data_IF_352690274499
#
_entry.id   IF_352690274499
#
_cell.length_a   1.000
_cell.length_b   1.000
_cell.length_c   1.000
_cell.angle_alpha   90.00
_cell.angle_beta   90.00
_cell.angle_gamma   90.00
#
_symmetry.space_group_name_H-M   'P 1'
#
loop_
_entity.id
_entity.type
_entity.pdbx_description
1 polymer ?
#
# COMPACT_ATOMS: atom_id res chain seq x y z
N UNK A 1 38.95 18.09 -28.23
CA UNK A 1 39.59 17.38 -27.62
C UNK A 1 39.42 17.77 -25.56
N UNK A 2 38.41 17.92 -25.19
CA UNK A 2 38.40 18.20 -23.68
C UNK A 2 37.25 17.56 -22.93
N UNK A 3 37.34 16.25 -22.74
CA UNK A 3 36.29 15.54 -21.56
C UNK A 3 36.89 14.31 -20.93
N UNK A 4 38.39 14.31 -20.95
CA UNK A 4 39.48 13.05 -20.35
C UNK A 4 39.79 14.15 -18.74
N UNK A 5 38.96 13.72 -17.86
CA UNK A 5 39.55 13.63 -16.27
C UNK A 5 38.75 14.89 -15.80
N UNK A 6 37.50 14.65 -15.13
CA UNK A 6 37.40 15.30 -13.59
C UNK A 6 36.48 14.59 -13.11
N UNK A 7 36.34 13.26 -13.07
CA UNK A 7 36.06 12.34 -12.43
C UNK A 7 35.84 12.12 -10.77
N UNK A 8 34.91 12.62 -9.95
CA UNK A 8 35.56 12.65 -8.50
C UNK A 8 35.78 10.98 -7.96
N UNK A 9 36.21 10.68 -7.46
CA UNK A 9 36.65 9.52 -6.19
C UNK A 9 35.98 9.02 -5.85
N UNK A 10 35.78 7.46 -5.85
CA UNK A 10 34.83 6.64 -5.54
C UNK A 10 34.70 6.84 -4.23
N UNK A 11 35.88 7.13 -3.79
CA UNK A 11 35.54 7.08 -1.96
C UNK A 11 34.53 8.30 -1.68
N UNK A 12 34.97 9.87 -2.22
CA UNK A 12 34.03 10.86 -1.66
C UNK A 12 32.95 10.85 -2.73
N UNK A 13 32.45 9.96 -3.56
CA UNK A 13 31.28 9.97 -3.85
C UNK A 13 30.59 8.97 -3.01
N UNK A 14 30.85 8.06 -2.07
CA UNK A 14 30.12 7.07 -1.24
C UNK A 14 30.07 8.07 -0.32
N UNK A 15 30.47 9.00 0.18
CA UNK A 15 29.94 9.97 1.44
C UNK A 15 28.76 10.15 1.31
N UNK A 16 27.53 10.29 2.43
CA UNK A 16 26.44 10.50 2.34
C UNK A 16 25.55 11.86 1.73
N UNK A 17 26.34 13.23 1.88
CA UNK A 17 26.81 14.30 1.11
C UNK A 17 26.44 14.17 0.03
N UNK A 18 26.72 13.18 -0.44
CA UNK A 18 26.94 13.47 -2.22
C UNK A 18 26.30 12.30 -2.89
N UNK A 19 25.42 11.39 -2.17
CA UNK A 19 24.52 10.73 -2.33
C UNK A 19 23.29 10.94 -3.00
N UNK A 20 22.92 12.17 -2.50
CA UNK A 20 21.71 13.07 -2.99
C UNK A 20 21.47 13.73 -4.19
N UNK A 21 23.13 13.71 -5.21
CA UNK A 21 23.17 14.47 -6.05
C UNK A 21 23.82 13.29 -7.53
N UNK A 22 23.63 11.91 -6.43
CA UNK A 22 24.14 11.04 -7.65
C UNK A 22 23.38 10.65 -8.49
N UNK A 23 24.25 10.70 -10.10
CA UNK A 23 22.87 9.84 -10.84
C UNK A 23 22.59 8.20 -10.67
N UNK A 24 21.55 8.01 -10.58
CA UNK A 24 20.80 6.78 -10.17
C UNK A 24 21.88 5.52 -10.77
N UNK A 25 22.84 5.45 -12.12
CA UNK A 25 23.05 4.81 -12.48
C UNK A 25 24.81 4.51 -11.76
N UNK A 26 24.93 5.66 -11.40
CA UNK A 26 26.54 5.44 -10.96
C UNK A 26 25.89 5.22 -9.30
N UNK A 27 25.23 5.22 -8.61
CA UNK A 27 25.18 4.57 -7.38
C UNK A 27 24.40 3.44 -7.12
N UNK A 28 23.89 2.81 -8.50
CA UNK A 28 23.89 1.56 -8.48
C UNK A 28 25.41 0.70 -9.01
N UNK A 29 26.15 1.71 -9.71
CA UNK A 29 27.50 0.76 -9.98
C UNK A 29 28.27 0.66 -8.31
N UNK A 30 28.24 1.15 -7.85
CA UNK A 30 28.96 1.68 -6.02
C UNK A 30 28.26 0.03 -4.90
N UNK A 31 26.53 0.14 -5.33
CA UNK A 31 25.96 -0.50 -4.73
C UNK A 31 26.67 -2.28 -5.43
N UNK A 32 26.73 -2.61 -6.60
CA UNK A 32 27.07 -3.70 -7.31
C UNK A 32 28.59 -3.60 -6.85
N UNK A 33 29.32 -2.50 -6.68
CA UNK A 33 31.04 -2.96 -6.33
C UNK A 33 31.01 -3.35 -4.92
N UNK A 34 29.61 -2.74 -4.01
CA UNK A 34 29.63 -3.24 -2.39
C UNK A 34 29.02 -4.60 -2.40
N UNK A 35 28.26 -5.14 -3.04
CA UNK A 35 27.78 -6.58 -3.08
C UNK A 35 29.11 -7.69 -3.14
N UNK A 36 29.40 -7.33 -4.92
CA UNK A 36 30.81 -7.93 -4.70
C UNK A 36 31.60 -8.65 -3.77
N UNK A 37 32.05 -6.99 -3.19
CA UNK A 37 32.94 -7.47 -1.93
C UNK A 37 32.23 -8.59 -1.03
N UNK A 38 31.16 -8.19 -0.44
CA UNK A 38 30.13 -8.87 0.47
C UNK A 38 30.22 -10.57 -0.25
N UNK A 39 29.92 -10.79 -1.38
CA UNK A 39 29.73 -12.20 -2.56
C UNK A 39 31.03 -12.57 -2.10
N UNK A 40 32.37 -12.44 -2.37
CA UNK A 40 33.45 -12.38 -2.27
C UNK A 40 33.74 -13.11 -0.71
N UNK A 41 32.89 -12.79 0.41
CA UNK A 41 33.29 -12.99 1.99
C UNK A 41 32.52 -14.16 2.39
N UNK A 42 31.29 -14.15 1.18
CA UNK A 42 30.52 -15.20 0.94
C UNK A 42 30.99 -16.86 0.40
N UNK A 43 31.34 -17.50 1.29
CA UNK A 43 31.37 -18.67 0.78
C UNK A 43 30.23 -19.50 1.47
N UNK A 44 29.86 -20.33 0.38
CA UNK A 44 28.53 -21.34 0.31
C UNK A 44 29.16 -22.87 0.55
N UNK A 45 28.65 -23.78 1.25
CA UNK A 45 29.06 -25.28 1.57
C UNK A 45 27.86 -25.80 0.35
N UNK A 46 28.11 -25.92 -0.41
CA UNK A 46 27.15 -27.08 -1.44
C UNK A 46 26.90 -28.30 -1.08
N UNK A 47 25.88 -28.61 -0.29
CA UNK A 47 25.43 -29.67 0.33
C UNK A 47 24.49 -30.34 -0.42
N UNK A 48 24.12 -30.99 -1.56
CA UNK A 48 22.72 -31.30 -2.44
C UNK A 48 22.02 -31.76 -1.71
N UNK A 49 22.30 -32.82 -0.52
CA UNK A 49 21.68 -33.81 -0.01
C UNK A 49 20.18 -32.96 1.01
N UNK A 50 20.80 -31.52 1.15
CA UNK A 50 19.94 -31.13 2.25
C UNK A 50 18.74 -29.82 1.30
N UNK A 51 19.65 -29.49 -0.14
CA UNK A 51 19.10 -28.78 -1.10
C UNK A 51 17.54 -29.68 -1.26
N UNK A 52 17.75 -30.94 -1.66
CA UNK A 52 16.49 -32.10 -2.17
C UNK A 52 15.87 -32.24 -0.94
N UNK A 53 15.98 -31.78 0.35
CA UNK A 53 15.20 -32.09 1.78
C UNK A 53 14.49 -30.11 2.09
N UNK A 54 14.06 -29.78 0.93
CA UNK A 54 13.41 -28.79 1.42
C UNK A 54 12.30 -29.41 2.58
N UNK A 55 12.35 -28.19 3.39
CA UNK A 55 11.04 -28.12 4.88
C UNK A 55 9.87 -28.60 4.62
N UNK A 56 8.93 -29.66 4.06
CA UNK A 56 8.06 -30.05 3.87
C UNK A 56 6.51 -29.14 4.98
N UNK A 57 6.56 -29.08 6.06
CA UNK A 57 5.86 -28.44 7.13
C UNK A 57 6.98 -27.15 7.23
N UNK A 58 6.17 -25.67 7.15
CA UNK A 58 6.64 -24.69 8.11
C UNK A 58 5.61 -24.51 9.09
N UNK A 59 6.22 -24.65 10.34
CA UNK A 59 5.39 -23.77 11.43
C UNK A 59 5.79 -22.21 11.34
N UNK A 60 4.48 -21.77 11.46
CA UNK A 60 4.50 -20.28 11.34
C UNK A 60 3.89 -20.02 12.66
N UNK A 61 4.45 -19.41 13.43
CA UNK A 61 3.65 -18.78 14.61
C UNK A 61 2.72 -17.80 14.59
N UNK A 62 2.40 -17.11 13.13
CA UNK A 62 1.57 -16.16 12.81
C UNK A 62 0.31 -16.38 12.38
N UNK A 63 -0.95 -16.08 13.15
CA UNK A 63 -2.02 -16.28 12.07
C UNK A 63 -2.70 -15.22 10.88
N UNK A 64 -1.61 -14.35 10.47
CA UNK A 64 -1.64 -13.52 9.32
C UNK A 64 -2.08 -14.59 8.33
N UNK A 65 -1.85 -15.34 8.12
CA UNK A 65 -1.86 -16.04 6.65
C UNK A 65 -2.90 -17.10 6.87
N UNK A 66 -3.36 -17.36 7.71
CA UNK A 66 -4.34 -18.54 8.03
C UNK A 66 -5.61 -17.58 8.41
N UNK A 67 -5.69 -16.57 8.58
CA UNK A 67 -6.94 -15.70 9.00
C UNK A 67 -7.29 -14.67 8.44
N UNK A 68 -6.73 -14.05 6.95
CA UNK A 68 -7.06 -12.81 6.31
C UNK A 68 -7.53 -11.74 7.07
N UNK A 69 -6.75 -11.22 7.81
CA UNK A 69 -6.93 -10.35 9.04
C UNK A 69 -6.86 -8.76 7.86
N UNK A 70 -7.68 -8.70 8.63
CA UNK A 70 -7.73 -6.88 7.90
C UNK A 70 -7.11 -5.97 8.73
N UNK A 71 -6.97 -4.70 7.99
CA UNK A 71 -6.55 -3.95 8.68
C UNK A 71 -6.89 -2.71 9.97
N UNK A 72 -6.02 -3.07 11.54
CA UNK A 72 -6.93 -3.04 11.99
C UNK A 72 -7.06 -1.40 13.22
N UNK A 73 -6.45 -0.38 12.35
CA UNK A 73 -6.81 1.39 12.71
C UNK A 73 -7.67 1.58 11.95
N UNK A 74 -8.91 1.99 12.41
CA UNK A 74 -10.50 2.48 12.08
C UNK A 74 -10.46 3.35 12.41
N UNK A 75 -11.36 4.26 11.42
CA UNK A 75 -11.86 5.75 11.97
C UNK A 75 -13.36 5.41 11.25
N UNK A 76 -14.14 6.48 11.86
CA UNK A 76 -15.64 6.51 11.11
C UNK A 76 -15.78 8.15 11.67
N UNK A 77 -17.01 8.24 10.58
CA UNK A 77 -17.36 9.82 10.18
C UNK A 77 -16.97 11.33 10.32
N UNK A 78 -15.12 10.34 9.94
CA UNK A 78 -14.78 11.89 9.44
C UNK A 78 -13.32 12.05 10.77
N UNK A 79 -13.76 11.14 11.92
CA UNK A 79 -12.58 11.78 13.09
C UNK A 79 -11.17 11.72 12.68
N UNK A 80 -10.73 10.61 11.76
CA UNK A 80 -9.56 10.98 10.98
C UNK A 80 -9.51 10.86 9.55
N UNK A 81 -9.31 11.94 8.88
CA UNK A 81 -9.76 11.82 7.42
C UNK A 81 -8.42 10.89 6.50
N UNK A 82 -7.00 10.56 7.46
CA UNK A 82 -5.92 10.22 7.05
C UNK A 82 -6.17 8.32 7.04
N UNK A 83 -6.61 8.33 8.55
CA UNK A 83 -6.72 6.96 8.96
C UNK A 83 -8.31 6.16 7.73
N UNK A 84 -9.00 6.68 7.81
CA UNK A 84 -10.24 6.49 6.82
C UNK A 84 -9.42 6.34 5.30
N UNK A 85 -8.56 6.96 5.15
CA UNK A 85 -7.64 6.97 3.25
C UNK A 85 -6.97 5.68 3.67
N UNK A 86 -6.07 5.69 4.70
CA UNK A 86 -5.44 4.31 4.99
C UNK A 86 -6.23 3.33 5.20
N UNK A 87 -7.34 3.01 5.78
CA UNK A 87 -8.63 1.92 5.82
C UNK A 87 -8.60 1.62 4.26
N UNK A 88 -9.47 2.58 3.65
CA UNK A 88 -9.86 2.29 2.31
C UNK A 88 -8.42 1.59 1.64
N UNK A 89 -7.50 2.06 1.07
CA UNK A 89 -6.65 1.28 0.51
C UNK A 89 -6.08 0.44 1.17
N UNK A 90 -5.88 0.10 2.49
CA UNK A 90 -5.21 -1.58 2.49
C UNK A 90 -6.37 -2.48 2.71
N UNK A 91 -7.59 -2.17 3.15
CA UNK A 91 -8.85 -2.84 2.97
C UNK A 91 -10.00 -2.68 1.60
N UNK A 92 -9.64 -2.87 0.35
CA UNK A 92 -10.16 -2.90 -0.58
C UNK A 92 -11.72 -3.56 -0.75
N UNK A 93 -11.89 -4.55 -0.02
CA UNK A 93 -13.28 -5.47 0.19
C UNK A 93 -14.06 -4.84 0.87
N UNK A 94 -13.86 -3.74 1.64
CA UNK A 94 -14.65 -3.14 2.47
C UNK A 94 -15.63 -1.99 1.74
N UNK A 95 -16.25 -2.99 1.01
CA UNK A 95 -17.40 -2.03 -0.22
C UNK A 95 -18.21 -1.71 1.28
N UNK A 96 -18.40 -0.25 1.01
CA UNK A 96 -19.14 0.20 2.31
C UNK A 96 -20.88 -0.43 1.81
N UNK A 97 -21.08 -1.86 2.74
CA UNK A 97 -22.02 -2.66 2.97
C UNK A 97 -22.81 -1.55 2.86
N UNK A 98 -23.79 -0.86 1.87
CA UNK A 98 -25.12 -0.32 1.81
C UNK A 98 -25.89 -0.37 3.14
N UNK A 99 -25.64 0.28 3.87
CA UNK A 99 -26.75 0.27 5.20
C UNK A 99 -27.88 0.15 5.06
N UNK A 100 -28.58 -0.98 5.64
CA UNK A 100 -29.79 -1.99 5.00
C UNK A 100 -30.99 -0.66 4.96
N UNK A 101 -30.94 0.14 4.15
CA UNK A 101 -31.99 1.08 4.20
C UNK A 101 -33.56 0.77 4.45
N UNK A 102 -34.23 0.81 5.66
CA UNK A 102 -35.52 -0.43 5.49
C UNK A 102 -36.23 0.52 4.17
N UNK A 103 -36.20 1.21 3.69
CA UNK A 103 -36.77 1.73 2.82
C UNK A 103 -36.32 1.51 0.99
N UNK A 104 -36.94 1.39 0.13
CA UNK A 104 -35.87 1.55 -1.08
C UNK A 104 -36.07 3.21 -1.99
N UNK A 105 -35.21 3.45 -2.47
CA UNK A 105 -35.55 4.71 -3.09
C UNK A 105 -36.86 4.83 -4.19
N UNK A 106 -36.82 3.96 -4.52
CA UNK A 106 -37.80 3.93 -5.51
C UNK A 106 -39.56 4.36 -4.26
N UNK A 107 -39.64 3.67 -2.97
CA UNK A 107 -40.52 3.97 -2.10
C UNK A 107 -40.72 5.46 -1.64
N UNK A 108 -39.23 5.78 -1.53
CA UNK A 108 -39.21 7.40 -1.00
C UNK A 108 -39.56 8.49 -1.98
N UNK A 109 -39.67 7.66 -3.14
CA UNK A 109 -39.75 8.58 -4.45
C UNK A 109 -41.59 8.99 -4.40
N UNK A 110 -42.20 7.58 -4.61
CA UNK A 110 -43.55 7.83 -4.11
C UNK A 110 -44.17 8.51 -3.02
N UNK A 111 -43.79 8.51 -1.77
CA UNK A 111 -44.09 8.77 -0.46
C UNK A 111 -44.04 10.31 -0.84
N UNK A 112 -42.83 10.83 -1.71
CA UNK A 112 -42.84 12.69 -1.52
C UNK A 112 -43.58 13.28 -2.58
N UNK A 113 -43.81 12.39 -3.45
CA UNK A 113 -45.28 12.64 -4.77
C UNK A 113 -46.35 13.01 -4.13
N UNK A 114 -46.56 11.55 -3.12
CA UNK A 114 -48.15 11.90 -2.72
C UNK A 114 -48.02 13.01 -1.47
N UNK A 115 -46.89 13.31 -1.34
CA UNK A 115 -46.92 14.65 0.46
C UNK A 115 -46.62 16.00 -0.42
N UNK A 116 -45.90 15.84 -1.56
CA UNK A 116 -46.02 17.14 -2.33
C UNK A 116 -47.29 17.60 -2.84
N UNK A 117 -48.04 16.69 -4.02
CA UNK A 117 -49.34 16.69 -3.76
C UNK A 117 -50.08 17.23 -3.25
N UNK A 118 -50.29 16.44 -2.22
CA UNK A 118 -51.07 17.26 -0.73
C UNK A 118 -51.01 18.72 -0.47
N UNK A 119 -49.17 18.66 0.48
CA UNK A 119 -48.82 20.46 0.31
C UNK A 119 -49.43 21.24 -0.69
N UNK A 120 -49.20 21.03 -2.30
CA UNK A 120 -49.64 22.24 -3.94
C UNK A 120 -50.86 22.25 -3.29
N UNK A 121 -51.91 21.02 -3.05
CA UNK A 121 -53.45 21.30 -2.85
C UNK A 121 -53.64 22.53 -1.49
N UNK A 122 -53.01 22.06 -0.11
CA UNK A 122 -52.84 23.12 0.95
C UNK A 122 -52.71 24.55 0.35
N UNK A 123 -51.67 25.17 -0.54
CA UNK A 123 -51.02 25.83 -0.65
C UNK A 123 -51.79 27.08 -1.70
N UNK A 124 -52.65 25.82 -2.45
CA UNK A 124 -53.21 26.51 -3.55
C UNK A 124 -54.33 27.50 -3.32
N UNK A 125 -55.33 27.24 -2.56
CA UNK A 125 -56.10 27.52 -1.93
C UNK A 125 -55.96 29.14 -1.17
N UNK A 126 -55.14 29.92 -1.83
CA UNK A 126 -54.38 31.15 -1.02
C UNK A 126 -54.78 32.02 -2.03
#
# INVERSE_FOLDING_TARGET
MADDNMKLSKNLLRMKFMQRGLDDEMKKQLEEDEKRIISDEHWYLDLPELKAKENFIIEEKSFVPCEGLKFGRISFKGFNPEVERLMLLMNPQVETSRMPADVTDEEMARRYESLVSSMKKKFSTK
#
